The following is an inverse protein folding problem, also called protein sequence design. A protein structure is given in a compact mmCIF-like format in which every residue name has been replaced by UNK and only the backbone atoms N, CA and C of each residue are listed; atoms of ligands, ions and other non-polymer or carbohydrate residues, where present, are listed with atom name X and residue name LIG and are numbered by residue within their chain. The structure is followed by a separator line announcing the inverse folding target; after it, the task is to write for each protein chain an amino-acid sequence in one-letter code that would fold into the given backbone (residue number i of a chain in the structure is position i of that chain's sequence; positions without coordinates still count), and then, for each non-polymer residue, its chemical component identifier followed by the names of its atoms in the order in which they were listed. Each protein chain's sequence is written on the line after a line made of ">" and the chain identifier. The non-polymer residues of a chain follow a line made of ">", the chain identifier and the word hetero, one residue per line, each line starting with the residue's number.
data_IF_140525640150
#
_entry.id   IF_140525640150
#
_cell.length_a   1.000
_cell.length_b   1.000
_cell.length_c   1.000
_cell.angle_alpha   90.00
_cell.angle_beta   90.00
_cell.angle_gamma   90.00
#
_symmetry.space_group_name_H-M   'P 1'
#
loop_
_entity.id
_entity.type
_entity.pdbx_description
1 polymer ?
#
# COMPACT_ATOMS: atom_id res chain seq x y z
N UNK A 1 -49.06 12.07 15.93
CA UNK A 1 -47.81 11.80 16.62
C UNK A 1 -47.16 11.29 15.40
N UNK A 2 -46.82 9.86 15.77
CA UNK A 2 -46.14 9.31 14.48
C UNK A 2 -46.82 8.95 12.68
N UNK A 3 -47.84 10.01 12.59
CA UNK A 3 -48.02 10.26 11.42
C UNK A 3 -46.93 11.71 10.75
N UNK A 4 -46.87 12.46 11.86
CA UNK A 4 -46.27 13.39 11.47
C UNK A 4 -45.03 13.39 11.81
N UNK A 5 -44.46 12.61 12.11
CA UNK A 5 -43.07 12.05 12.35
C UNK A 5 -42.67 11.71 11.03
N UNK A 6 -43.50 10.40 11.05
CA UNK A 6 -43.07 9.89 9.23
C UNK A 6 -42.93 10.69 8.25
N UNK A 7 -43.76 11.58 8.01
CA UNK A 7 -43.92 12.79 7.00
C UNK A 7 -42.80 13.32 7.06
N UNK A 8 -42.30 13.84 8.01
CA UNK A 8 -40.99 14.73 8.28
C UNK A 8 -39.68 14.37 8.16
N UNK A 9 -39.99 12.85 8.17
CA UNK A 9 -38.73 11.76 7.68
C UNK A 9 -38.36 11.62 6.22
N UNK A 10 -39.76 11.78 5.91
CA UNK A 10 -40.20 11.24 4.10
C UNK A 10 -38.84 12.56 3.68
N UNK A 11 -39.76 14.24 3.76
CA UNK A 11 -39.21 15.17 3.68
C UNK A 11 -37.89 15.50 4.16
N UNK A 12 -37.31 15.11 4.65
CA UNK A 12 -35.85 14.90 4.92
C UNK A 12 -34.98 13.94 4.24
N UNK A 13 -35.52 13.05 4.06
CA UNK A 13 -35.02 11.86 2.46
C UNK A 13 -35.32 12.23 1.42
N UNK A 14 -36.14 12.93 0.95
CA UNK A 14 -36.28 13.73 0.05
C UNK A 14 -35.05 14.93 -0.39
N UNK A 15 -35.64 15.47 0.41
CA UNK A 15 -34.76 16.81 0.69
C UNK A 15 -32.75 16.60 0.26
N UNK A 16 -32.43 15.26 0.87
CA UNK A 16 -30.94 14.50 1.29
C UNK A 16 -30.58 13.83 -0.48
N UNK A 17 -31.61 13.42 -1.20
CA UNK A 17 -31.75 12.77 -1.85
C UNK A 17 -31.35 13.82 -3.44
N UNK A 18 -31.84 15.04 -3.40
CA UNK A 18 -31.47 16.85 -3.98
C UNK A 18 -29.81 16.61 -4.36
N UNK A 19 -29.26 16.50 -2.92
CA UNK A 19 -27.86 16.76 -2.61
C UNK A 19 -26.95 15.11 -2.40
N UNK A 20 -27.39 14.01 -3.48
CA UNK A 20 -26.97 12.62 -2.74
C UNK A 20 -25.56 12.67 -3.70
N UNK A 21 -25.61 13.29 -4.55
CA UNK A 21 -24.20 13.36 -5.56
C UNK A 21 -22.91 13.62 -4.71
N UNK A 22 -23.19 15.52 -4.55
CA UNK A 22 -22.21 15.80 -3.53
C UNK A 22 -21.91 15.29 -2.43
N UNK A 23 -22.39 14.61 -1.48
CA UNK A 23 -22.45 14.10 -0.28
C UNK A 23 -21.74 12.88 -0.75
N UNK A 24 -21.98 11.79 -1.62
CA UNK A 24 -21.18 10.70 -2.01
C UNK A 24 -19.69 11.43 -2.50
N UNK A 25 -19.26 12.40 -3.79
CA UNK A 25 -18.15 12.84 -3.68
C UNK A 25 -17.54 13.13 -2.48
N UNK A 26 -18.09 13.99 -1.67
CA UNK A 26 -17.09 14.29 -0.18
C UNK A 26 -17.44 13.23 0.88
N UNK A 27 -17.66 12.04 0.81
CA UNK A 27 -17.20 11.00 1.43
C UNK A 27 -16.19 10.14 0.47
N UNK A 28 -16.39 9.90 -0.77
CA UNK A 28 -15.18 9.63 -1.30
C UNK A 28 -13.38 10.07 -1.32
N UNK A 29 -13.52 11.50 -1.27
CA UNK A 29 -12.74 12.18 -1.20
C UNK A 29 -12.32 12.60 0.55
N UNK A 30 -12.83 12.08 1.67
CA UNK A 30 -12.96 11.77 2.78
C UNK A 30 -12.10 10.74 3.02
N UNK A 31 -12.56 9.32 2.42
CA UNK A 31 -11.89 8.10 2.18
C UNK A 31 -10.90 8.48 1.81
N UNK A 32 -10.37 8.79 0.50
CA UNK A 32 -9.36 8.72 -0.07
C UNK A 32 -7.87 9.58 0.69
N UNK A 33 -8.43 11.05 1.41
CA UNK A 33 -7.34 11.58 2.64
C UNK A 33 -7.40 10.51 3.83
N UNK A 34 -8.10 9.98 3.70
CA UNK A 34 -7.85 8.88 5.13
C UNK A 34 -6.27 7.97 4.80
N UNK A 35 -6.85 6.97 3.38
CA UNK A 35 -6.02 6.32 3.04
C UNK A 35 -4.57 6.85 2.62
N UNK A 36 -4.41 8.40 2.24
CA UNK A 36 -3.34 9.01 1.52
C UNK A 36 -2.44 9.45 3.40
N UNK A 37 -3.33 9.71 4.23
CA UNK A 37 -2.90 9.96 5.58
C UNK A 37 -2.22 8.73 6.23
N UNK A 38 -2.76 7.84 6.04
CA UNK A 38 -2.40 6.65 6.21
C UNK A 38 -1.10 6.27 5.77
N UNK A 39 -0.72 6.14 4.53
CA UNK A 39 0.21 5.90 3.70
C UNK A 39 1.49 6.64 4.27
N UNK A 40 1.33 7.91 4.23
CA UNK A 40 2.05 9.39 4.61
C UNK A 40 2.45 8.85 6.27
N UNK A 41 2.00 8.27 7.01
CA UNK A 41 2.27 8.16 8.70
C UNK A 41 2.89 7.00 8.88
N UNK A 42 2.83 6.18 8.18
CA UNK A 42 2.96 4.16 8.42
C UNK A 42 4.30 4.43 7.36
N UNK A 43 4.48 5.60 6.42
CA UNK A 43 5.60 5.65 5.57
C UNK A 43 7.03 6.12 6.53
N UNK A 44 6.86 7.07 7.54
CA UNK A 44 7.35 7.51 8.42
C UNK A 44 7.65 6.74 9.77
N UNK A 45 6.50 6.26 10.28
CA UNK A 45 6.66 5.03 10.94
C UNK A 45 7.64 4.16 11.17
N UNK A 46 7.43 3.78 9.98
CA UNK A 46 8.04 2.41 9.38
C UNK A 46 9.38 2.70 8.71
N UNK A 47 9.74 4.09 8.49
CA UNK A 47 11.28 4.12 7.63
C UNK A 47 10.68 3.88 6.05
N UNK A 48 9.57 3.69 5.54
CA UNK A 48 9.75 3.70 4.10
C UNK A 48 10.43 4.79 3.40
N UNK A 49 10.74 4.35 1.58
CA UNK A 49 11.30 5.32 0.93
C UNK A 49 10.25 5.76 0.09
N UNK A 50 10.05 6.54 -0.83
CA UNK A 50 9.19 7.02 -1.85
C UNK A 50 10.01 6.08 -3.30
N UNK A 51 9.28 5.06 -4.00
CA UNK A 51 9.72 4.66 -5.16
C UNK A 51 10.08 5.51 -6.26
N UNK A 52 10.69 5.13 -6.80
CA UNK A 52 10.67 5.86 -8.24
C UNK A 52 10.25 5.01 -9.08
N UNK A 53 9.41 5.33 -10.31
CA UNK A 53 8.70 4.37 -11.13
C UNK A 53 9.21 4.80 -12.89
N UNK A 54 9.88 4.06 -13.52
CA UNK A 54 10.71 4.41 -14.61
C UNK A 54 9.84 3.86 -15.80
N UNK A 55 10.35 4.37 -17.05
CA UNK A 55 9.42 3.90 -18.42
C UNK A 55 10.20 2.31 -18.55
N UNK A 56 11.21 2.24 -18.33
CA UNK A 56 11.92 0.87 -18.49
C UNK A 56 12.15 -0.18 -17.67
N UNK A 57 11.86 -1.24 -18.27
CA UNK A 57 11.26 -2.69 -17.08
C UNK A 57 12.79 -2.73 -16.16
N UNK A 58 12.45 -2.97 -15.28
CA UNK A 58 13.52 -3.59 -14.02
C UNK A 58 12.46 -3.60 -12.60
N UNK A 59 13.72 -3.92 -11.76
CA UNK A 59 13.09 -3.95 -10.21
C UNK A 59 14.29 -3.35 -9.63
N UNK A 60 14.77 -2.63 -9.18
CA UNK A 60 16.09 -1.91 -8.29
C UNK A 60 15.39 -2.00 -6.80
N UNK A 61 15.72 -2.94 -5.74
CA UNK A 61 15.11 -2.25 -4.46
C UNK A 61 16.68 -2.88 -3.97
N UNK A 62 17.23 -1.64 -2.82
CA UNK A 62 18.16 -1.75 -2.06
C UNK A 62 17.67 -1.80 -0.18
N UNK A 63 18.05 -2.72 0.20
CA UNK A 63 17.46 -3.30 1.82
C UNK A 63 16.06 -3.22 2.17
N UNK A 64 15.59 -4.06 0.82
CA UNK A 64 14.21 -4.27 1.16
C UNK A 64 14.30 -4.89 2.20
N UNK A 65 12.64 -4.82 2.28
CA UNK A 65 12.41 -5.46 3.88
C UNK A 65 10.90 -6.25 3.95
N UNK A 66 10.20 -7.49 4.18
CA UNK A 66 8.84 -7.70 4.03
C UNK A 66 8.17 -6.94 5.22
N UNK A 67 7.62 -6.27 4.51
CA UNK A 67 6.29 -5.92 5.77
C UNK A 67 5.86 -6.13 6.38
N UNK A 68 4.79 -7.27 6.41
CA UNK A 68 4.37 -8.03 7.28
C UNK A 68 5.35 -8.93 8.01
N UNK A 69 6.56 -9.26 7.90
CA UNK A 69 7.07 -10.59 8.47
C UNK A 69 7.95 -9.64 9.43
N UNK A 70 8.93 -8.24 8.72
CA UNK A 70 9.64 -7.22 9.57
C UNK A 70 8.56 -6.56 11.23
N UNK A 71 7.18 -6.84 11.03
CA UNK A 71 6.37 -6.14 12.50
C UNK A 71 6.39 -7.17 13.20
N UNK A 72 6.30 -8.88 12.51
CA UNK A 72 5.77 -9.44 13.85
C UNK A 72 6.72 -10.81 14.25
N UNK A 73 8.58 -9.87 14.01
CA UNK A 73 9.25 -10.77 14.46
C UNK A 73 9.88 -10.07 15.59
N UNK A 74 10.04 -10.41 16.73
CA UNK A 74 10.89 -10.11 17.69
C UNK A 74 12.54 -9.69 17.82
N UNK A 75 12.95 -10.62 16.72
CA UNK A 75 14.59 -10.04 16.14
C UNK A 75 14.38 -9.17 15.00
N UNK A 76 15.23 -8.25 14.58
CA UNK A 76 15.89 -7.55 13.69
C UNK A 76 15.62 -7.88 11.87
N UNK A 77 14.89 -7.63 11.61
CA UNK A 77 14.68 -7.90 10.23
C UNK A 77 15.91 -8.05 9.56
N UNK A 78 16.19 -9.05 8.49
CA UNK A 78 17.63 -8.69 8.05
C UNK A 78 17.08 -8.20 6.05
N UNK A 79 17.45 -6.86 5.98
CA UNK A 79 16.97 -6.66 4.29
C UNK A 79 17.90 -7.11 3.32
N UNK A 80 17.37 -7.48 2.41
CA UNK A 80 17.85 -7.71 0.89
C UNK A 80 17.50 -6.68 -0.07
N UNK A 81 18.53 -6.69 -0.96
CA UNK A 81 18.59 -6.22 -2.27
C UNK A 81 17.93 -7.28 -2.98
N UNK A 82 17.63 -6.49 -4.54
CA UNK A 82 17.22 -7.15 -5.57
C UNK A 82 17.58 -6.49 -6.90
N UNK A 83 17.92 -6.52 -7.78
CA UNK A 83 17.99 -6.39 -9.32
C UNK A 83 17.52 -7.05 -10.29
N UNK A 84 16.24 -6.80 -10.96
CA UNK A 84 16.46 -7.43 -11.86
C UNK A 84 16.14 -6.35 -13.33
N UNK A 85 16.18 -6.50 -14.69
CA UNK A 85 16.80 -6.12 -15.29
C UNK A 85 16.58 -6.39 -16.96
N UNK A 86 16.49 -5.81 -18.25
CA UNK A 86 16.02 -6.79 -19.18
C UNK A 86 17.03 -7.75 -19.76
N UNK A 87 18.83 -7.76 -19.09
CA UNK A 87 19.45 -8.42 -19.11
C UNK A 87 19.60 -9.79 -17.76
N UNK A 88 19.01 -8.99 -16.83
CA UNK A 88 18.78 -10.25 -16.07
C UNK A 88 17.73 -10.73 -15.04
N UNK A 89 16.61 -10.94 -15.79
CA UNK A 89 15.01 -11.03 -15.65
C UNK A 89 14.31 -12.40 -14.85
N UNK A 90 15.81 -13.31 -14.97
CA UNK A 90 15.11 -14.64 -14.15
C UNK A 90 15.96 -14.45 -12.70
N UNK A 91 15.95 -14.78 -11.74
CA UNK A 91 16.83 -15.09 -10.50
C UNK A 91 16.73 -17.14 -9.92
N UNK A 92 17.86 -17.50 -10.44
CA UNK A 92 17.61 -18.81 -9.50
C UNK A 92 17.90 -19.18 -8.06
N UNK A 93 17.15 -18.92 -7.35
CA UNK A 93 17.56 -18.73 -5.83
C UNK A 93 17.26 -20.28 -5.09
N UNK A 94 18.49 -20.40 -4.39
CA UNK A 94 18.69 -21.98 -3.68
C UNK A 94 19.58 -21.60 -2.46
N UNK A 95 19.74 -22.56 -1.94
CA UNK A 95 19.83 -21.93 -0.74
C UNK A 95 19.21 -23.38 0.52
N UNK A 96 19.29 -23.32 1.83
CA UNK A 96 19.07 -24.51 2.77
C UNK A 96 17.58 -24.19 2.87
N UNK A 97 16.43 -24.96 3.89
CA UNK A 97 15.47 -24.77 4.11
C UNK A 97 15.40 -23.81 5.56
N UNK A 98 13.90 -22.91 5.22
CA UNK A 98 13.65 -22.06 6.33
C UNK A 98 14.94 -20.76 6.54
N UNK A 99 15.84 -20.53 4.85
CA UNK A 99 16.40 -19.84 4.92
C UNK A 99 16.29 -18.81 4.16
N UNK A 100 15.25 -18.07 4.55
CA UNK A 100 14.44 -16.91 3.92
C UNK A 100 14.01 -16.74 2.36
N UNK A 101 14.25 -17.87 1.35
CA UNK A 101 13.99 -18.30 -0.04
C UNK A 101 12.51 -17.45 -0.35
N UNK A 102 11.38 -17.89 0.65
CA UNK A 102 10.41 -18.03 -0.03
C UNK A 102 9.66 -16.09 0.75
N UNK A 103 10.66 -15.73 1.89
CA UNK A 103 9.78 -14.08 2.20
C UNK A 103 10.87 -13.32 1.20
N UNK A 104 12.10 -13.50 0.53
CA UNK A 104 12.81 -12.75 -0.15
C UNK A 104 11.68 -12.44 -1.39
N UNK A 105 10.94 -13.24 -2.17
CA UNK A 105 10.20 -13.45 -2.90
C UNK A 105 8.96 -12.66 -3.02
N UNK A 106 8.11 -12.98 -1.74
CA UNK A 106 7.10 -12.34 -1.21
C UNK A 106 7.25 -10.86 -0.88
N UNK A 107 8.43 -10.35 -0.52
CA UNK A 107 8.73 -9.18 -0.06
C UNK A 107 9.01 -8.17 -1.32
N UNK A 108 9.61 -8.97 -2.40
CA UNK A 108 9.59 -8.84 -3.57
C UNK A 108 8.06 -7.64 -4.32
N UNK A 109 7.26 -8.73 -4.30
CA UNK A 109 5.79 -8.65 -5.11
C UNK A 109 5.36 -7.65 -4.13
N UNK A 110 5.42 -7.95 -2.88
CA UNK A 110 4.61 -7.00 -1.62
C UNK A 110 5.65 -5.23 -2.12
N UNK A 111 6.76 -5.16 -2.22
CA UNK A 111 7.01 -3.99 -2.58
C UNK A 111 6.71 -3.40 -3.79
N UNK A 112 6.59 -4.46 -4.61
CA UNK A 112 6.03 -3.69 -6.12
C UNK A 112 4.51 -3.43 -6.09
N UNK A 113 3.90 -4.05 -5.35
CA UNK A 113 2.15 -3.94 -5.02
C UNK A 113 2.06 -2.66 -4.31
N UNK A 114 2.53 -2.28 -3.34
CA UNK A 114 2.76 -1.16 -2.51
C UNK A 114 3.30 0.04 -3.55
N UNK A 115 4.22 -0.18 -3.76
CA UNK A 115 4.25 0.98 -4.74
C UNK A 115 3.45 1.03 -6.27
N UNK A 116 2.56 0.66 -6.50
CA UNK A 116 1.78 0.58 -7.66
C UNK A 116 0.65 0.96 -6.98
N UNK A 117 0.36 0.75 -5.48
CA UNK A 117 -0.35 1.41 -4.83
C UNK A 117 -0.39 2.87 -4.32
N UNK A 118 0.22 3.17 -4.84
CA UNK A 118 0.39 4.57 -4.60
C UNK A 118 1.24 4.93 -3.21
N UNK A 119 1.67 3.86 -2.59
CA UNK A 119 2.36 3.86 -1.18
C UNK A 119 3.63 3.94 -1.05
N UNK A 120 4.45 4.65 -0.21
CA UNK A 120 6.10 4.72 0.39
C UNK A 120 6.33 3.15 0.23
N UNK A 121 7.52 2.47 0.26
CA UNK A 121 8.37 1.08 0.29
C UNK A 121 8.85 0.38 1.75
N UNK A 122 9.17 -0.48 1.72
CA UNK A 122 9.75 -0.86 2.99
C UNK A 122 11.28 -1.26 2.56
N UNK A 123 12.23 -0.07 2.26
CA UNK A 123 13.62 -0.34 1.06
C UNK A 123 13.92 0.88 2.07
N UNK A 124 15.59 1.04 1.72
CA UNK A 124 15.84 2.20 1.28
C UNK A 124 16.00 3.06 0.21
N UNK A 125 15.99 2.21 -0.70
CA UNK A 125 15.57 2.92 -2.29
C UNK A 125 15.13 2.10 -3.02
N UNK A 126 14.08 2.14 -3.98
CA UNK A 126 13.32 1.63 -4.83
C UNK A 126 13.10 1.92 -6.60
N UNK A 127 13.32 1.81 -7.51
CA UNK A 127 13.36 1.94 -8.81
C UNK A 127 12.77 0.68 -9.08
N UNK A 128 11.34 0.95 -9.82
CA UNK A 128 10.36 0.02 -10.11
C UNK A 128 10.32 0.36 -12.01
#
# INVERSE_FOLDING_TARGET
>A
ALSREKQLWEDLLDGLNLVLNPLKAAAEAVAEIDVLAAFAERALALDWAEPQLVSEPGITIERGRHPVVEAVREAPFEPNDLVLSPARRMLVITGPNMGGKSTYMRQAALIVLLAYAGSFVPASRCVL
#
